data_IF_761517449886
#
_entry.id   IF_761517449886
#
_cell.length_a   1.000
_cell.length_b   1.000
_cell.length_c   1.000
_cell.angle_alpha   90.00
_cell.angle_beta   90.00
_cell.angle_gamma   90.00
#
_symmetry.space_group_name_H-M   'P 1'
#
loop_
_entity.id
_entity.type
_entity.pdbx_description
1 polymer ?
#
# COMPACT_ATOMS: atom_id res chain seq x y z
N UNK A 1 -43.41 53.36 -15.23
CA UNK A 1 -43.11 52.10 -15.36
C UNK A 1 -42.50 51.13 -13.92
N UNK A 2 -43.15 50.32 -13.84
CA UNK A 2 -42.21 49.45 -13.01
C UNK A 2 -41.39 48.06 -13.18
N UNK A 3 -40.28 48.50 -12.98
CA UNK A 3 -38.89 47.83 -12.98
C UNK A 3 -39.17 46.39 -12.75
N UNK A 4 -39.51 45.45 -13.76
CA UNK A 4 -39.64 44.31 -13.27
C UNK A 4 -38.44 42.85 -12.70
N UNK A 5 -39.09 42.46 -11.34
CA UNK A 5 -37.85 41.82 -10.61
C UNK A 5 -36.84 40.59 -11.32
N UNK A 6 -37.53 40.05 -12.27
CA UNK A 6 -36.73 39.06 -13.14
C UNK A 6 -35.47 39.29 -13.55
N UNK A 7 -34.93 40.14 -13.56
CA UNK A 7 -33.89 40.78 -14.17
C UNK A 7 -32.62 40.35 -13.05
N UNK A 8 -32.58 40.83 -11.85
CA UNK A 8 -31.85 40.69 -10.87
C UNK A 8 -31.74 38.87 -10.15
N UNK A 9 -32.41 38.09 -10.83
CA UNK A 9 -32.08 36.78 -9.93
C UNK A 9 -31.56 35.90 -11.01
N UNK A 10 -31.41 36.25 -12.55
CA UNK A 10 -30.59 36.08 -13.88
C UNK A 10 -29.46 36.38 -13.34
N UNK A 11 -28.77 37.52 -12.93
CA UNK A 11 -27.88 37.98 -13.04
C UNK A 11 -26.74 37.69 -11.97
N UNK A 12 -27.48 37.94 -10.62
CA UNK A 12 -26.90 36.62 -9.39
C UNK A 12 -26.49 35.45 -9.53
N UNK A 13 -27.58 34.63 -10.88
CA UNK A 13 -27.01 33.16 -11.17
C UNK A 13 -25.98 33.33 -11.47
N UNK A 14 -25.48 33.80 -12.81
CA UNK A 14 -24.79 34.09 -13.43
C UNK A 14 -22.99 34.61 -13.04
N UNK A 15 -23.16 35.34 -12.56
CA UNK A 15 -22.08 36.13 -11.34
C UNK A 15 -21.71 34.86 -10.44
N UNK A 16 -22.26 34.38 -9.48
CA UNK A 16 -22.29 33.02 -8.76
C UNK A 16 -21.43 32.13 -9.48
N UNK A 17 -22.31 31.35 -10.70
CA UNK A 17 -21.36 30.87 -11.53
C UNK A 17 -19.92 30.92 -11.67
N UNK A 18 -19.84 32.48 -12.25
CA UNK A 18 -18.46 32.54 -12.96
C UNK A 18 -17.63 32.15 -11.58
N UNK A 19 -18.11 32.93 -10.47
CA UNK A 19 -17.04 32.77 -9.39
C UNK A 19 -16.67 31.73 -8.87
N UNK A 20 -17.85 30.81 -8.78
CA UNK A 20 -17.57 28.83 -8.74
C UNK A 20 -16.86 28.61 -9.72
N UNK A 21 -16.77 29.19 -10.51
CA UNK A 21 -15.26 28.47 -11.98
C UNK A 21 -14.40 29.13 -11.04
N UNK A 22 -14.19 30.43 -10.96
CA UNK A 22 -12.65 31.19 -10.79
C UNK A 22 -12.16 30.34 -9.75
N UNK A 23 -13.00 29.73 -8.20
CA UNK A 23 -12.51 28.50 -7.63
C UNK A 23 -12.23 27.17 -8.10
N UNK A 24 -12.79 27.06 -8.83
CA UNK A 24 -12.65 25.60 -9.47
C UNK A 24 -10.93 26.12 -10.71
N UNK A 25 -10.86 26.82 -11.32
CA UNK A 25 -9.88 26.97 -12.08
C UNK A 25 -8.70 26.96 -11.05
N UNK A 26 -8.42 27.42 -9.66
CA UNK A 26 -7.42 27.77 -8.66
C UNK A 26 -7.15 26.21 -8.20
N UNK A 27 -8.23 25.94 -7.76
CA UNK A 27 -8.21 23.90 -7.53
C UNK A 27 -7.45 23.27 -8.55
N UNK A 28 -7.99 23.75 -9.85
CA UNK A 28 -7.22 22.85 -10.73
C UNK A 28 -5.96 23.11 -10.89
N UNK A 29 -5.27 24.56 -10.86
CA UNK A 29 -3.75 25.06 -10.80
C UNK A 29 -3.04 24.65 -10.23
N UNK A 30 -4.16 24.31 -8.63
CA UNK A 30 -3.19 24.05 -7.51
C UNK A 30 -2.82 22.37 -7.05
N UNK A 31 -3.96 21.89 -8.38
CA UNK A 31 -3.39 20.32 -8.47
C UNK A 31 -2.79 19.72 -9.47
N UNK A 32 -2.47 20.89 -10.50
CA UNK A 32 -1.37 20.47 -11.36
C UNK A 32 0.12 21.13 -11.08
N UNK A 33 0.48 21.78 -10.18
CA UNK A 33 1.22 22.23 -9.45
C UNK A 33 1.61 21.16 -8.45
N UNK A 34 0.89 20.36 -7.61
CA UNK A 34 0.97 19.48 -6.66
C UNK A 34 1.11 18.47 -7.63
N UNK A 35 0.41 18.09 -7.77
CA UNK A 35 1.01 17.19 -9.56
C UNK A 35 2.55 16.70 -9.99
N UNK A 36 3.33 17.94 -10.69
CA UNK A 36 4.13 18.17 -11.04
C UNK A 36 5.29 18.66 -9.70
N UNK A 37 5.00 18.44 -8.05
CA UNK A 37 5.44 18.92 -6.87
C UNK A 37 6.28 19.69 -7.34
N UNK A 38 5.89 21.06 -7.52
CA UNK A 38 6.45 22.44 -8.03
C UNK A 38 6.75 22.94 -7.07
N UNK A 39 7.52 23.10 -6.00
CA UNK A 39 6.98 23.50 -4.46
C UNK A 39 7.23 25.29 -4.11
N UNK A 40 8.01 25.67 -5.05
CA UNK A 40 8.16 26.72 -5.38
C UNK A 40 6.89 27.69 -5.57
N UNK A 41 6.23 27.06 -6.90
CA UNK A 41 5.18 28.11 -7.30
C UNK A 41 4.06 26.93 -5.94
N UNK A 42 3.68 25.91 -5.90
CA UNK A 42 2.56 25.45 -4.83
C UNK A 42 2.74 26.94 -3.80
N UNK A 43 3.82 26.71 -3.17
CA UNK A 43 3.75 27.96 -2.11
C UNK A 43 3.57 28.85 -2.27
N UNK A 44 3.72 29.57 -3.14
CA UNK A 44 3.48 30.90 -4.04
C UNK A 44 2.05 31.31 -4.28
N UNK A 45 0.83 30.43 -4.38
CA UNK A 45 -0.28 30.23 -4.38
C UNK A 45 -0.93 30.40 -2.79
N UNK A 46 -0.25 30.73 -1.40
CA UNK A 46 -0.76 30.95 -0.68
C UNK A 46 -0.65 32.29 -0.26
N UNK A 47 -1.57 33.16 0.51
CA UNK A 47 -1.14 34.42 1.02
C UNK A 47 0.25 34.20 1.89
N UNK A 48 0.51 35.49 2.16
CA UNK A 48 1.69 35.64 3.19
C UNK A 48 1.51 35.03 4.79
N UNK A 49 0.92 34.95 4.87
CA UNK A 49 -0.07 34.06 6.39
C UNK A 49 -0.65 33.08 6.20
N UNK A 50 -0.85 32.50 4.95
CA UNK A 50 -1.87 31.47 4.41
C UNK A 50 -1.21 29.98 5.41
N UNK A 51 -2.25 29.09 5.59
CA UNK A 51 -1.58 28.16 6.33
C UNK A 51 -2.25 26.50 5.90
N UNK A 52 -1.07 25.72 5.75
CA UNK A 52 -1.27 24.50 5.16
C UNK A 52 -1.33 23.40 6.58
N UNK A 53 -2.31 22.71 6.95
CA UNK A 53 -2.18 22.16 7.87
C UNK A 53 -3.34 20.23 7.63
N UNK A 54 -3.39 19.69 9.24
CA UNK A 54 -4.42 18.82 8.61
C UNK A 54 -4.25 17.98 9.95
N UNK A 55 -5.12 16.83 9.88
CA UNK A 55 -5.12 16.17 10.84
C UNK A 55 -3.77 14.87 11.05
N UNK A 56 -3.40 15.07 12.10
CA UNK A 56 -2.16 14.54 12.52
C UNK A 56 -0.75 14.93 11.96
N UNK A 57 -0.73 16.57 11.26
CA UNK A 57 0.52 17.00 10.45
C UNK A 57 0.63 18.38 11.41
N UNK A 58 1.63 18.66 11.89
CA UNK A 58 2.16 20.47 11.91
C UNK A 58 1.44 21.48 10.70
N UNK A 59 1.07 22.29 11.41
CA UNK A 59 0.85 23.65 10.99
C UNK A 59 2.16 24.34 10.29
N UNK A 60 2.04 24.38 8.76
CA UNK A 60 2.79 25.37 8.15
C UNK A 60 2.58 26.66 7.58
N UNK A 61 3.25 27.58 7.94
CA UNK A 61 2.27 29.00 8.29
C UNK A 61 3.42 30.19 7.10
N UNK A 62 2.35 30.48 6.31
CA UNK A 62 3.68 31.38 5.36
C UNK A 62 4.17 30.50 3.92
N UNK A 63 4.70 31.12 2.81
CA UNK A 63 4.86 30.81 2.04
C UNK A 63 6.39 29.84 2.42
N UNK A 64 7.29 30.41 2.88
CA UNK A 64 8.64 29.79 3.48
C UNK A 64 8.49 28.32 4.00
N UNK A 65 7.59 28.50 5.05
CA UNK A 65 7.33 26.85 5.69
C UNK A 65 6.86 25.59 5.07
N UNK A 66 5.98 26.28 4.15
CA UNK A 66 5.18 25.22 3.18
C UNK A 66 6.27 25.14 2.31
N UNK A 67 7.12 25.96 1.54
CA UNK A 67 7.94 25.57 0.82
C UNK A 67 8.81 24.81 1.37
N UNK A 68 9.34 24.91 2.15
CA UNK A 68 10.43 23.64 3.00
C UNK A 68 9.72 22.44 3.34
N UNK A 69 8.45 22.60 3.60
CA UNK A 69 7.71 21.22 3.71
C UNK A 69 7.45 20.41 2.76
N UNK A 70 6.92 21.08 1.62
CA UNK A 70 6.83 20.60 -0.14
C UNK A 70 7.85 19.84 -0.83
N UNK A 71 8.90 20.84 -0.47
CA UNK A 71 10.59 19.99 -0.91
C UNK A 71 10.73 18.60 0.06
N UNK A 72 10.88 18.38 1.17
CA UNK A 72 11.08 17.27 1.56
C UNK A 72 10.27 15.65 1.12
N UNK A 73 9.00 15.98 0.50
CA UNK A 73 8.64 14.88 -0.38
C UNK A 73 9.83 14.16 -1.41
N UNK A 74 10.21 15.39 -2.42
CA UNK A 74 11.16 14.94 -3.33
C UNK A 74 12.05 14.72 -2.44
N UNK A 75 12.94 14.46 -1.54
CA UNK A 75 14.23 14.28 -0.70
C UNK A 75 13.78 12.77 -0.08
N UNK A 76 12.46 12.68 0.13
CA UNK A 76 11.88 10.94 0.65
C UNK A 76 11.91 10.79 -1.16
N UNK A 77 12.18 10.56 -2.29
CA UNK A 77 12.08 9.88 -3.07
C UNK A 77 10.53 9.28 -3.30
N UNK A 78 9.46 10.51 -3.41
CA UNK A 78 8.04 9.93 -3.71
C UNK A 78 7.74 11.35 -4.79
N UNK A 79 7.25 10.27 -5.92
CA UNK A 79 6.70 10.91 -7.12
C UNK A 79 5.48 10.23 -7.48
N UNK A 80 4.53 11.31 -7.69
CA UNK A 80 3.12 11.24 -7.81
C UNK A 80 2.88 10.72 -9.42
N UNK A 81 1.84 9.88 -9.27
CA UNK A 81 1.56 9.04 -10.06
C UNK A 81 0.11 9.60 -11.05
N UNK A 82 -0.92 10.23 -10.08
CA UNK A 82 -1.95 10.82 -10.42
C UNK A 82 -2.48 12.19 -8.92
N UNK A 83 -2.67 12.95 -9.08
CA UNK A 83 -3.24 14.03 -8.12
C UNK A 83 -4.63 14.77 -8.53
N UNK A 84 -5.62 14.78 -7.76
CA UNK A 84 -6.97 15.39 -8.01
C UNK A 84 -7.71 15.83 -7.13
N UNK A 85 -8.55 16.90 -6.79
CA UNK A 85 -9.45 17.22 -5.97
C UNK A 85 -10.53 16.95 -6.63
N UNK A 86 -12.06 17.17 -6.14
CA UNK A 86 -12.87 16.83 -6.03
C UNK A 86 -14.32 17.67 -5.20
N UNK A 87 -13.97 19.07 -5.69
CA UNK A 87 -15.10 20.55 -5.31
C UNK A 87 -16.18 19.56 -4.61
N UNK A 88 -17.37 19.47 -3.87
CA UNK A 88 -18.42 19.23 -3.17
C UNK A 88 -19.30 20.22 -2.72
N UNK A 89 -18.94 21.10 -2.13
CA UNK A 89 -19.27 22.85 -1.68
C UNK A 89 -18.25 23.95 -2.06
N UNK A 90 -19.11 25.20 -2.27
CA UNK A 90 -18.02 26.29 -2.90
C UNK A 90 -19.22 27.18 -2.49
N UNK A 91 -18.71 27.92 -1.27
CA UNK A 91 -19.49 29.19 -0.58
C UNK A 91 -18.42 29.93 -0.61
N UNK A 92 -19.18 31.21 -0.64
CA UNK A 92 -19.01 33.00 -0.68
C UNK A 92 -19.28 33.77 0.23
N UNK A 93 -18.34 34.52 0.92
CA UNK A 93 -18.55 35.51 1.66
C UNK A 93 -17.84 36.86 1.27
N UNK A 94 -18.13 37.58 0.56
CA UNK A 94 -17.38 38.89 -0.04
C UNK A 94 -16.15 38.20 -0.86
N UNK A 95 -15.04 38.61 -0.73
CA UNK A 95 -14.11 38.52 -1.38
C UNK A 95 -12.96 37.27 -1.05
N UNK A 96 -13.85 36.34 -0.16
CA UNK A 96 -13.09 34.91 0.32
C UNK A 96 -14.23 33.64 -0.01
N UNK A 97 -13.45 32.82 -0.61
CA UNK A 97 -14.39 31.15 -0.69
C UNK A 97 -13.92 30.72 0.30
N UNK A 98 -14.93 29.24 0.21
CA UNK A 98 -14.77 28.31 0.68
C UNK A 98 -14.87 27.37 0.28
N UNK A 99 -13.93 26.31 -0.22
CA UNK A 99 -14.50 25.00 -0.98
C UNK A 99 -13.96 23.51 -0.25
N UNK A 100 -14.80 22.68 -0.08
CA UNK A 100 -14.62 21.67 0.25
C UNK A 100 -15.22 20.60 -0.31
N UNK A 101 -14.34 19.70 -0.49
CA UNK A 101 -14.27 18.28 -1.04
C UNK A 101 -13.81 16.96 -0.35
N UNK A 102 -13.21 16.12 -1.34
CA UNK A 102 -12.70 15.14 -1.39
C UNK A 102 -11.33 15.44 -2.64
N UNK A 103 -10.46 14.80 -2.04
CA UNK A 103 -8.82 14.46 -3.11
C UNK A 103 -8.61 13.06 -3.22
N UNK A 104 -7.68 12.52 -3.78
CA UNK A 104 -7.10 11.84 -4.23
C UNK A 104 -5.60 11.87 -4.59
N UNK A 105 -4.85 11.00 -4.56
CA UNK A 105 -3.39 10.94 -5.04
C UNK A 105 -2.81 9.46 -5.23
N UNK A 106 -2.49 8.84 -5.99
CA UNK A 106 -1.91 7.97 -6.35
C UNK A 106 -0.32 8.24 -6.18
N UNK A 107 0.53 7.77 -5.43
CA UNK A 107 2.01 7.81 -5.46
C UNK A 107 2.78 6.61 -5.87
N UNK A 108 4.11 6.74 -5.78
CA UNK A 108 5.01 5.88 -5.91
C UNK A 108 6.14 6.32 -5.14
N UNK A 109 6.32 5.44 -3.97
CA UNK A 109 7.45 5.72 -2.54
C UNK A 109 9.01 5.04 -3.36
N UNK A 110 9.62 5.75 -2.73
CA UNK A 110 11.33 5.03 -2.54
C UNK A 110 11.50 4.04 -2.62
N UNK A 111 10.93 3.22 -2.00
CA UNK A 111 11.15 1.64 -2.21
C UNK A 111 10.29 0.98 -3.33
N UNK A 112 9.72 1.81 -4.06
CA UNK A 112 9.15 1.38 -5.54
C UNK A 112 7.66 1.14 -5.34
N UNK A 113 7.00 0.77 -4.15
CA UNK A 113 5.69 0.31 -3.81
C UNK A 113 4.48 1.40 -4.50
N UNK A 114 3.38 1.37 -4.74
CA UNK A 114 2.65 2.46 -5.39
C UNK A 114 1.46 2.28 -3.95
N UNK A 115 0.65 3.63 -3.90
CA UNK A 115 -0.02 4.19 -2.73
C UNK A 115 -1.23 4.94 -3.07
N UNK A 116 -2.42 4.67 -2.71
CA UNK A 116 -3.70 5.75 -3.10
C UNK A 116 -3.67 5.98 -1.84
N UNK A 117 -3.74 7.33 -1.50
CA UNK A 117 -4.22 8.33 -0.29
C UNK A 117 -5.39 8.94 -1.31
N UNK A 118 -6.23 8.82 -0.09
CA UNK A 118 -7.27 9.76 -0.40
C UNK A 118 -7.47 10.56 1.06
N UNK A 119 -8.61 11.38 1.34
CA UNK A 119 -9.25 12.14 2.17
C UNK A 119 -10.23 13.35 1.60
N UNK A 120 -10.14 14.26 2.43
CA UNK A 120 -11.33 15.43 2.58
C UNK A 120 -10.29 16.82 2.38
N UNK A 121 -10.81 17.66 2.08
CA UNK A 121 -10.00 18.98 2.31
C UNK A 121 -10.94 20.17 2.35
N UNK A 122 -10.27 21.14 2.81
CA UNK A 122 -10.99 22.64 3.01
C UNK A 122 -10.59 23.19 3.03
N UNK A 123 -10.30 24.37 1.56
CA UNK A 123 -9.82 25.58 1.50
C UNK A 123 -10.54 26.68 1.17
N UNK A 124 -9.78 27.41 1.97
CA UNK A 124 -10.33 29.04 2.42
C UNK A 124 -9.19 30.04 0.78
N UNK A 125 -9.96 30.56 0.52
CA UNK A 125 -9.06 31.55 -0.38
C UNK A 125 -9.66 33.04 -0.34
N UNK A 126 -8.94 33.81 -0.78
CA UNK A 126 -9.47 35.28 -0.48
C UNK A 126 -8.57 36.04 -1.63
N UNK A 127 -9.73 36.59 -2.72
CA UNK A 127 -9.49 37.53 -3.81
C UNK A 127 -8.34 38.73 -3.06
N UNK A 128 -7.10 38.47 -4.13
CA UNK A 128 -6.43 40.28 -3.22
C UNK A 128 -6.89 41.26 -4.60
N UNK A 129 -6.28 42.78 -4.11
CA UNK A 129 -6.53 43.53 -4.83
C UNK A 129 -6.11 43.51 -6.32
N UNK A 130 -5.38 42.84 -6.84
CA UNK A 130 -4.83 42.29 -8.17
C UNK A 130 -6.67 41.54 -8.84
N UNK A 131 -7.25 40.60 -8.24
CA UNK A 131 -8.63 39.92 -8.28
C UNK A 131 -8.19 38.81 -8.55
N UNK A 132 -7.00 38.20 -7.60
CA UNK A 132 -6.25 36.78 -8.45
C UNK A 132 -6.63 36.34 -6.73
N UNK A 133 -6.99 35.17 -6.60
CA UNK A 133 -7.17 34.23 -5.35
C UNK A 133 -6.09 33.31 -5.28
N UNK A 134 -6.27 33.54 -3.93
CA UNK A 134 -4.93 33.27 -2.68
C UNK A 134 -4.90 32.33 -2.03
N UNK A 135 -4.56 31.50 -1.20
CA UNK A 135 -4.73 30.38 0.06
C UNK A 135 -4.69 31.27 0.94
N UNK A 136 -5.62 31.58 1.59
CA UNK A 136 -5.50 31.86 3.46
C UNK A 136 -5.36 30.22 4.05
N UNK A 137 -5.63 29.37 3.80
CA UNK A 137 -5.76 28.16 4.30
C UNK A 137 -6.04 26.90 3.51
N UNK A 138 -5.11 25.76 3.99
CA UNK A 138 -5.54 24.39 3.46
C UNK A 138 -5.90 23.00 4.48
N UNK A 139 -6.63 22.73 4.54
CA UNK A 139 -7.03 21.43 5.30
C UNK A 139 -7.13 20.39 4.72
N UNK A 140 -6.41 19.74 5.05
CA UNK A 140 -6.27 17.93 4.41
C UNK A 140 -6.56 16.94 5.60
N UNK A 141 -7.62 16.23 5.59
CA UNK A 141 -8.06 15.09 6.57
C UNK A 141 -8.09 13.73 5.70
N UNK A 142 -6.76 13.20 5.66
CA UNK A 142 -6.61 11.60 5.30
C UNK A 142 -7.49 10.85 5.85
N UNK A 143 -7.94 10.02 5.04
CA UNK A 143 -8.91 8.67 5.17
C UNK A 143 -8.00 7.74 5.21
N UNK A 144 -8.20 6.71 6.16
CA UNK A 144 -7.47 5.51 6.40
C UNK A 144 -7.23 4.57 5.00
N UNK A 145 -5.93 4.52 4.79
CA UNK A 145 -5.54 3.53 3.38
C UNK A 145 -6.24 2.43 3.81
N UNK A 146 -7.31 2.90 2.62
CA UNK A 146 -8.07 0.80 1.86
C UNK A 146 -6.92 0.47 1.23
N UNK A 147 -6.86 -0.60 2.19
CA UNK A 147 -6.11 -2.03 1.66
C UNK A 147 -6.87 -2.05 0.43
N UNK A 148 -5.84 -2.62 -0.47
CA UNK A 148 -6.41 -2.68 -1.64
C UNK A 148 -5.81 -4.83 -1.75
N UNK A 149 -6.72 -5.33 -2.75
CA UNK A 149 -6.17 -6.99 -2.17
C UNK A 149 -5.13 -7.04 -2.74
N UNK A 150 -4.09 -6.66 -3.77
CA UNK A 150 -2.83 -6.42 -3.47
C UNK A 150 -1.68 -7.16 -2.11
N UNK A 151 -2.19 -5.89 -1.58
CA UNK A 151 -1.59 -4.82 -0.04
C UNK A 151 -1.82 -6.15 0.86
N UNK A 152 -2.65 -6.58 0.68
CA UNK A 152 -3.61 -7.63 1.90
C UNK A 152 -3.05 -8.85 1.46
N UNK A 153 -2.60 -9.47 0.21
CA UNK A 153 -2.05 -10.62 -0.15
C UNK A 153 -0.83 -10.73 0.05
N UNK A 154 -0.11 -9.65 -0.25
CA UNK A 154 1.22 -9.41 -0.30
C UNK A 154 1.93 -9.25 0.98
N UNK A 155 0.75 -8.91 1.78
CA UNK A 155 0.89 -8.80 3.62
C UNK A 155 1.17 -9.93 4.11
N UNK A 156 -0.30 -11.15 3.78
CA UNK A 156 -0.05 -12.71 4.05
C UNK A 156 1.16 -13.17 3.73
N UNK A 157 1.44 -13.08 2.40
CA UNK A 157 2.57 -13.77 2.12
C UNK A 157 3.99 -13.43 3.01
N UNK A 158 4.02 -12.11 3.75
CA UNK A 158 5.29 -12.03 4.37
C UNK A 158 5.08 -12.37 5.87
N UNK A 159 3.85 -12.61 6.19
CA UNK A 159 3.41 -13.38 7.23
C UNK A 159 3.80 -14.62 7.46
N UNK A 160 3.64 -15.51 6.16
CA UNK A 160 4.38 -17.21 6.35
C UNK A 160 5.69 -17.26 5.90
N UNK A 161 6.60 -15.95 5.45
CA UNK A 161 7.79 -15.99 5.18
C UNK A 161 8.64 -15.20 6.04
N UNK A 162 8.96 -13.92 6.70
CA UNK A 162 9.64 -12.95 6.97
C UNK A 162 9.11 -12.12 8.04
N UNK A 163 8.08 -12.16 8.48
CA UNK A 163 7.12 -11.19 9.06
C UNK A 163 6.33 -11.73 10.24
N UNK A 164 6.97 -11.89 11.47
CA UNK A 164 6.40 -12.11 12.72
C UNK A 164 5.20 -11.86 13.05
N UNK A 165 3.83 -12.08 13.22
CA UNK A 165 2.67 -11.59 13.51
C UNK A 165 1.98 -12.33 14.11
N UNK A 166 0.61 -12.91 13.22
CA UNK A 166 0.07 -14.24 14.37
C UNK A 166 0.27 -15.34 14.50
N UNK A 167 1.12 -15.80 13.54
CA UNK A 167 2.26 -16.88 13.68
C UNK A 167 3.71 -16.75 13.28
N UNK A 168 4.57 -17.84 13.56
CA UNK A 168 5.50 -18.25 13.29
C UNK A 168 5.84 -18.39 11.84
N UNK A 169 6.62 -16.93 11.47
CA UNK A 169 7.04 -17.44 9.99
C UNK A 169 8.31 -18.11 9.33
N UNK A 170 8.40 -19.36 7.92
CA UNK A 170 8.72 -20.33 7.84
C UNK A 170 9.94 -19.79 7.71
N UNK A 171 11.08 -19.04 7.35
CA UNK A 171 12.69 -18.57 8.12
C UNK A 171 12.58 -18.86 9.42
N UNK A 172 11.67 -18.38 10.31
CA UNK A 172 11.85 -18.67 11.69
C UNK A 172 11.84 -20.00 12.05
N UNK A 173 11.04 -20.75 11.45
CA UNK A 173 10.44 -22.22 11.67
C UNK A 173 11.28 -22.83 11.66
N UNK A 174 12.45 -22.85 10.29
CA UNK A 174 13.25 -23.44 9.96
C UNK A 174 14.88 -23.36 10.65
N UNK A 175 14.82 -21.73 11.25
CA UNK A 175 15.83 -21.15 11.46
C UNK A 175 16.90 -22.75 12.63
N UNK A 176 18.07 -22.92 12.61
CA UNK A 176 18.71 -23.36 13.25
C UNK A 176 18.33 -25.20 13.60
N UNK A 177 17.57 -25.26 12.96
CA UNK A 177 17.44 -27.25 12.69
C UNK A 177 18.86 -27.95 11.44
N UNK A 178 18.62 -28.96 12.57
CA UNK A 178 20.45 -29.64 11.86
C UNK A 178 19.33 -30.80 10.98
N UNK A 179 20.00 -31.35 10.01
CA UNK A 179 19.65 -32.39 9.28
C UNK A 179 18.55 -33.43 9.76
N UNK A 180 19.32 -34.02 10.99
CA UNK A 180 18.93 -35.09 11.92
C UNK A 180 17.94 -34.43 12.48
N UNK A 181 18.00 -33.48 13.03
CA UNK A 181 16.40 -33.05 13.30
C UNK A 181 15.46 -32.73 12.97
N UNK A 182 15.70 -32.45 10.77
CA UNK A 182 14.93 -32.01 9.99
C UNK A 182 14.18 -33.85 9.37
N UNK A 183 15.05 -34.07 9.71
CA UNK A 183 14.80 -36.23 9.39
C UNK A 183 14.06 -36.93 10.26
N UNK A 184 14.28 -36.30 11.89
CA UNK A 184 13.38 -36.77 12.67
C UNK A 184 11.73 -37.16 12.58
N UNK A 185 11.02 -38.01 12.86
CA UNK A 185 9.54 -38.24 12.59
C UNK A 185 9.45 -38.63 13.97
N UNK A 186 8.29 -38.66 14.69
CA UNK A 186 7.86 -38.67 16.00
C UNK A 186 7.01 -40.33 16.11
N UNK A 187 7.06 -41.27 14.65
CA UNK A 187 7.02 -42.36 14.75
C UNK A 187 5.19 -42.90 14.99
N UNK A 188 4.47 -41.44 14.25
CA UNK A 188 3.41 -41.39 14.37
C UNK A 188 2.89 -41.69 13.42
N UNK A 189 3.45 -41.84 11.93
CA UNK A 189 3.25 -41.39 11.01
C UNK A 189 3.18 -40.07 10.48
N UNK A 190 3.54 -39.72 10.91
CA UNK A 190 3.56 -37.67 10.47
C UNK A 190 4.75 -37.35 9.75
N UNK A 191 4.77 -36.63 8.47
CA UNK A 191 5.77 -35.95 8.12
C UNK A 191 6.69 -35.18 9.22
N UNK A 192 8.07 -35.60 8.73
CA UNK A 192 9.02 -34.74 9.16
C UNK A 192 9.15 -33.26 8.82
N UNK A 193 9.56 -32.30 9.85
CA UNK A 193 9.90 -31.11 9.18
C UNK A 193 10.86 -30.99 8.48
N UNK A 194 11.57 -31.94 7.68
CA UNK A 194 12.29 -31.12 6.46
C UNK A 194 11.42 -32.05 5.29
N UNK A 195 10.33 -33.21 5.32
CA UNK A 195 9.68 -33.53 4.18
C UNK A 195 8.56 -32.32 4.24
N UNK A 196 8.37 -31.77 5.43
CA UNK A 196 7.31 -30.43 5.33
C UNK A 196 7.77 -29.07 4.61
N UNK A 197 8.82 -29.07 4.90
CA UNK A 197 9.39 -27.68 4.28
C UNK A 197 9.90 -28.35 2.24
N UNK A 198 10.44 -29.60 2.84
CA UNK A 198 10.69 -30.00 0.68
C UNK A 198 9.05 -29.52 0.32
N UNK A 199 8.17 -29.96 1.35
CA UNK A 199 6.49 -29.78 0.51
C UNK A 199 5.95 -28.38 -0.15
N UNK A 200 6.53 -27.59 0.99
CA UNK A 200 6.36 -26.38 0.85
C UNK A 200 7.09 -25.73 -0.58
N UNK A 201 8.44 -26.25 -0.51
CA UNK A 201 9.40 -25.70 -1.72
C UNK A 201 8.77 -25.62 -3.05
N UNK A 202 8.36 -27.47 -2.79
CA UNK A 202 7.67 -28.04 -4.50
C UNK A 202 6.45 -27.19 -4.28
N UNK A 203 5.48 -26.88 -3.87
CA UNK A 203 3.89 -26.33 -4.16
C UNK A 203 4.42 -24.99 -4.25
N UNK A 204 5.62 -24.04 -3.44
CA UNK A 204 5.35 -22.65 -3.79
C UNK A 204 5.99 -22.22 -5.37
N UNK A 205 7.36 -23.40 -5.94
CA UNK A 205 7.98 -22.92 -6.74
C UNK A 205 6.58 -23.40 -7.80
N UNK A 206 6.02 -24.33 -8.08
CA UNK A 206 5.38 -25.11 -8.94
C UNK A 206 4.03 -23.84 -9.28
N UNK A 207 3.32 -23.37 -8.46
CA UNK A 207 2.65 -21.84 -8.36
C UNK A 207 3.37 -20.72 -9.01
N UNK A 208 4.07 -20.74 -8.50
CA UNK A 208 5.23 -18.99 -8.94
C UNK A 208 5.27 -19.43 -10.28
N UNK A 209 6.05 -20.61 -10.83
CA UNK A 209 6.48 -20.82 -12.20
C UNK A 209 4.96 -20.45 -12.95
N UNK A 210 3.93 -21.38 -12.46
CA UNK A 210 2.26 -20.69 -13.14
C UNK A 210 2.41 -19.50 -13.35
N UNK A 211 2.47 -18.75 -11.82
CA UNK A 211 1.91 -17.09 -11.92
C UNK A 211 2.97 -16.68 -12.85
N UNK A 212 3.58 -16.63 -13.35
CA UNK A 212 4.60 -16.17 -14.18
C UNK A 212 5.06 -17.12 -15.26
N UNK A 213 3.99 -17.56 -15.94
CA UNK A 213 3.64 -18.40 -17.61
C UNK A 213 4.59 -18.86 -17.71
N UNK A 214 5.95 -19.57 -17.27
CA UNK A 214 6.78 -20.55 -17.35
C UNK A 214 6.96 -22.19 -17.36
N UNK A 215 7.11 -22.67 -18.00
CA UNK A 215 7.04 -24.37 -17.83
C UNK A 215 6.29 -24.63 -16.92
N UNK A 216 5.79 -25.41 -16.28
CA UNK A 216 5.88 -26.41 -15.66
C UNK A 216 5.54 -28.07 -16.36
N UNK A 217 6.22 -29.08 -15.11
CA UNK A 217 6.01 -30.14 -15.70
C UNK A 217 4.93 -30.56 -15.02
N UNK A 218 4.59 -31.64 -15.84
CA UNK A 218 2.99 -32.05 -15.47
C UNK A 218 3.09 -33.27 -14.13
N UNK A 219 2.33 -32.34 -13.27
CA UNK A 219 1.95 -33.20 -11.93
C UNK A 219 1.31 -34.73 -12.21
N UNK A 220 1.40 -35.60 -11.94
CA UNK A 220 0.46 -37.15 -12.13
C UNK A 220 -0.82 -36.96 -11.09
N UNK A 221 -0.67 -36.49 -10.16
CA UNK A 221 -1.67 -36.30 -9.19
C UNK A 221 -1.41 -36.68 -7.48
N UNK A 222 -0.39 -37.32 -7.35
CA UNK A 222 0.40 -37.92 -6.44
C UNK A 222 0.73 -37.18 -5.03
N UNK A 223 0.23 -36.57 -4.65
CA UNK A 223 0.65 -35.51 -3.63
C UNK A 223 2.09 -36.43 -2.83
N UNK A 224 1.77 -37.35 -2.34
CA UNK A 224 3.11 -38.32 -1.42
C UNK A 224 4.32 -37.93 -2.42
N UNK A 225 4.46 -37.71 -3.29
CA UNK A 225 5.67 -37.65 -3.69
C UNK A 225 6.16 -36.44 -3.50
N UNK A 226 5.71 -34.78 -3.11
CA UNK A 226 6.09 -34.24 -2.52
C UNK A 226 6.42 -34.04 -1.37
N UNK A 227 6.93 -34.83 -0.33
CA UNK A 227 7.44 -35.10 0.68
C UNK A 227 8.45 -36.44 0.38
N UNK A 228 8.27 -37.22 -0.19
CA UNK A 228 9.27 -38.43 -0.63
C UNK A 228 10.70 -38.19 -0.95
N UNK A 229 11.40 -37.04 -1.80
CA UNK A 229 12.87 -36.22 -1.81
C UNK A 229 13.55 -35.74 -1.05
N UNK A 230 13.52 -36.30 0.13
CA UNK A 230 14.40 -35.72 1.14
C UNK A 230 15.48 -36.52 1.32
N UNK A 231 16.50 -36.34 1.86
CA UNK A 231 17.73 -36.76 2.21
C UNK A 231 18.45 -35.44 2.95
N UNK A 232 19.45 -36.18 4.27
CA UNK A 232 19.54 -35.52 5.55
C UNK A 232 20.93 -34.16 4.33
N UNK A 233 21.43 -34.96 2.97
CA UNK A 233 22.07 -34.01 2.73
C UNK A 233 21.81 -32.56 2.07
N UNK A 234 20.33 -32.42 1.56
CA UNK A 234 19.64 -31.79 0.88
C UNK A 234 19.07 -31.00 2.00
N UNK A 235 19.26 -30.95 3.20
CA UNK A 235 18.56 -29.75 3.95
C UNK A 235 19.00 -28.67 3.95
N UNK A 236 20.04 -28.49 3.89
CA UNK A 236 20.46 -26.97 3.51
C UNK A 236 20.10 -26.01 2.70
N UNK A 237 19.98 -27.07 1.87
CA UNK A 237 19.50 -26.39 -0.04
C UNK A 237 17.99 -26.26 0.23
N UNK A 238 17.11 -26.89 0.55
CA UNK A 238 15.97 -26.90 1.05
C UNK A 238 15.67 -25.79 2.05
N UNK A 239 16.62 -25.51 2.86
CA UNK A 239 16.15 -24.09 3.85
C UNK A 239 16.60 -22.74 2.46
N UNK A 240 17.59 -22.84 1.87
CA UNK A 240 17.73 -21.80 1.02
C UNK A 240 16.73 -21.86 -0.12
N UNK A 241 16.01 -22.87 -0.48
CA UNK A 241 15.11 -22.88 -2.05
C UNK A 241 13.91 -22.29 -1.04
N UNK A 242 13.39 -22.81 0.29
CA UNK A 242 12.51 -22.07 0.85
C UNK A 242 12.36 -20.30 1.32
N UNK A 243 13.04 -19.96 1.45
CA UNK A 243 13.77 -18.64 1.10
C UNK A 243 13.42 -17.93 0.30
N UNK A 244 14.30 -18.37 -0.68
CA UNK A 244 14.42 -18.09 -2.57
C UNK A 244 13.01 -17.60 -3.09
N UNK A 245 12.20 -18.90 -2.75
CA UNK A 245 11.40 -18.94 -3.56
C UNK A 245 10.05 -17.82 -3.06
N UNK A 246 9.66 -18.04 -1.64
CA UNK A 246 8.80 -16.84 -0.88
C UNK A 246 9.40 -15.47 -1.37
N UNK A 247 10.72 -14.87 -1.29
CA UNK A 247 11.05 -13.85 -1.84
C UNK A 247 10.81 -13.60 -3.42
N UNK A 248 10.87 -15.04 -4.11
CA UNK A 248 10.51 -14.66 -5.38
C UNK A 248 8.89 -14.32 -5.98
N UNK A 249 8.39 -14.43 -5.12
CA UNK A 249 6.50 -14.87 -4.58
C UNK A 249 6.53 -13.42 -4.59
N UNK A 250 7.23 -12.45 -3.06
CA UNK A 250 6.93 -11.63 -2.80
C UNK A 250 7.55 -10.24 -4.02
N UNK A 251 8.40 -10.59 -5.03
CA UNK A 251 8.59 -9.67 -6.15
C UNK A 251 7.59 -10.02 -7.03
N UNK A 252 7.22 -10.95 -7.34
CA UNK A 252 6.22 -11.39 -8.52
C UNK A 252 5.17 -10.51 -8.00
N UNK A 253 3.95 -10.70 -6.89
CA UNK A 253 3.00 -10.15 -5.98
C UNK A 253 3.29 -8.75 -6.36
N UNK A 254 4.43 -7.70 -6.37
CA UNK A 254 4.24 -6.31 -5.94
C UNK A 254 4.70 -5.94 -7.33
N UNK A 255 5.01 -6.82 -8.30
CA UNK A 255 5.07 -6.13 -9.61
C UNK A 255 4.11 -6.85 -11.17
N UNK A 256 3.24 -7.59 -10.32
CA UNK A 256 2.09 -7.99 -11.20
C UNK A 256 1.26 -6.72 -11.59
N UNK A 257 0.18 -6.93 -12.42
CA UNK A 257 -0.60 -5.78 -12.77
C UNK A 257 -2.16 -6.07 -11.58
N UNK A 258 -2.68 -5.06 -11.43
CA UNK A 258 -3.99 -5.24 -10.41
C UNK A 258 -5.10 -6.32 -11.38
N UNK A 259 -5.03 -6.54 -12.85
CA UNK A 259 -5.59 -7.54 -13.00
C UNK A 259 -5.01 -9.31 -12.81
N UNK A 260 -3.75 -9.23 -13.37
CA UNK A 260 -3.53 -10.38 -12.73
C UNK A 260 -3.41 -11.04 -10.86
N UNK A 261 -3.12 -9.77 -10.49
CA UNK A 261 -3.74 -10.13 -9.12
C UNK A 261 -5.17 -10.31 -8.76
N UNK A 262 -5.78 -10.02 -9.62
CA UNK A 262 -7.63 -10.38 -8.93
C UNK A 262 -7.82 -12.01 -10.05
N UNK A 263 -7.11 -11.90 -11.21
CA UNK A 263 -7.48 -13.36 -11.50
C UNK A 263 -6.95 -14.41 -10.52
N UNK A 264 -5.26 -14.15 -9.56
CA UNK A 264 -4.80 -15.40 -8.91
C UNK A 264 -4.75 -14.99 -7.33
N UNK A 265 -5.89 -14.46 -7.05
CA UNK A 265 -6.25 -13.89 -5.48
C UNK A 265 -6.64 -15.48 -4.86
N UNK A 266 -7.31 -16.23 -4.95
CA UNK A 266 -7.62 -17.43 -5.04
C UNK A 266 -6.33 -17.97 -4.38
N UNK A 267 -5.89 -18.47 -5.55
CA UNK A 267 -4.54 -19.37 -5.31
C UNK A 267 -3.26 -18.38 -4.55
N UNK A 268 -2.89 -17.55 -4.52
CA UNK A 268 -2.39 -16.77 -3.81
C UNK A 268 -2.87 -16.69 -2.28
N UNK A 269 -3.70 -16.56 -1.91
CA UNK A 269 -4.93 -16.53 -0.47
C UNK A 269 -4.87 -18.40 0.18
N UNK A 270 -5.15 -19.31 -0.66
CA UNK A 270 -4.82 -20.65 -0.61
C UNK A 270 -3.60 -21.26 -0.33
N UNK A 271 -1.92 -20.56 -0.65
CA UNK A 271 -1.33 -20.94 -1.09
C UNK A 271 -0.28 -19.98 0.42
N UNK A 272 -1.08 -18.88 0.45
CA UNK A 272 -0.38 -18.41 2.31
C UNK A 272 -1.18 -19.10 3.52
N UNK A 273 -2.05 -19.52 3.12
CA UNK A 273 -3.25 -20.34 4.47
C UNK A 273 -2.24 -21.83 4.20
N UNK A 274 -2.18 -22.43 3.19
CA UNK A 274 -1.63 -23.74 3.24
C UNK A 274 0.35 -23.27 3.79
N UNK A 275 0.83 -22.40 3.30
CA UNK A 275 2.37 -22.68 4.19
C UNK A 275 1.89 -22.15 5.32
N UNK A 276 1.32 -21.44 5.73
CA UNK A 276 0.73 -21.34 7.60
C UNK A 276 0.71 -22.70 8.23
N UNK A 277 -0.39 -23.38 7.60
CA UNK A 277 -0.41 -24.61 8.31
C UNK A 277 0.65 -25.51 8.38
N UNK A 278 1.52 -25.95 7.05
CA UNK A 278 2.73 -26.71 7.52
C UNK A 278 3.64 -25.95 8.08
N UNK A 279 4.05 -24.62 8.04
CA UNK A 279 4.47 -24.19 9.65
C UNK A 279 4.44 -24.19 10.10
N UNK A 280 3.04 -24.42 10.68
CA UNK A 280 2.04 -24.52 12.09
C UNK A 280 3.13 -26.31 12.55
N UNK A 281 2.95 -27.05 11.48
CA UNK A 281 3.56 -28.71 12.13
C UNK A 281 4.75 -28.53 11.99
N UNK A 282 5.50 -28.36 11.37
CA UNK A 282 7.23 -27.80 11.06
C UNK A 282 7.22 -27.04 13.28
N UNK A 283 6.75 -26.36 13.66
CA UNK A 283 6.70 -25.53 15.16
C UNK A 283 6.51 -26.39 15.93
N UNK A 284 5.52 -27.81 15.26
CA UNK A 284 4.88 -28.82 16.76
C UNK A 284 5.37 -29.60 16.68
N UNK A 285 6.23 -30.46 15.61
CA UNK A 285 7.50 -31.35 15.29
C UNK A 285 8.78 -30.98 16.27
N UNK A 286 9.00 -29.42 16.24
CA UNK A 286 10.18 -29.00 16.89
C UNK A 286 9.76 -28.57 18.60
N UNK A 287 8.53 -28.51 19.08
CA UNK A 287 8.31 -28.81 20.30
C UNK A 287 8.43 -30.35 20.98
N UNK A 288 7.95 -31.72 20.13
CA UNK A 288 8.00 -32.55 20.72
C UNK A 288 9.41 -32.91 20.50
N UNK A 289 10.45 -32.80 19.39
CA UNK A 289 11.33 -32.71 19.44
C UNK A 289 12.39 -32.08 20.93
N UNK A 290 11.75 -30.86 21.25
CA UNK A 290 12.47 -30.29 22.18
C UNK A 290 13.71 -29.42 21.90
N UNK A 291 13.47 -29.15 20.24
CA UNK A 291 14.37 -28.50 19.19
C UNK A 291 13.90 -26.77 19.58
N UNK A 292 12.25 -27.16 19.83
CA UNK A 292 11.81 -25.31 19.65
C UNK A 292 12.48 -24.22 20.29
N UNK A 293 12.91 -22.95 20.29
CA UNK A 293 13.41 -22.42 21.54
C UNK A 293 11.83 -21.26 21.90
N UNK A 294 11.04 -21.37 22.52
CA UNK A 294 9.70 -20.42 23.10
C UNK A 294 9.91 -18.86 22.58
N UNK A 295 10.97 -18.16 23.04
CA UNK A 295 11.27 -17.17 22.73
C UNK A 295 11.08 -16.70 21.46
N UNK A 296 11.52 -17.60 20.18
CA UNK A 296 10.97 -17.28 19.23
C UNK A 296 9.40 -17.40 18.63
N UNK A 297 9.14 -17.37 19.46
CA UNK A 297 7.36 -17.57 19.06
C UNK A 297 6.83 -16.43 19.32
N UNK A 298 5.18 -16.52 18.72
CA UNK A 298 4.71 -15.07 19.25
C UNK A 298 4.28 -14.63 20.72
N UNK A 299 4.16 -13.43 20.84
CA UNK A 299 3.93 -12.70 21.89
C UNK A 299 2.46 -12.06 21.95
#
# INVERSE_FOLDING_TARGET
MKASPLLVIVLLLSACANKKLEIEKALKQYDQLTFRMSADSLADTYLPNGVLFGKGMKKFVGPDSIRKFLKSFNTAGIHLISNGTNPKSITFVGDTAIAEGTYEQKTKLANGDTGVYTGTFKSKWMKNGSGNWLLASMYTKPSKPKATLKSVLLRQLKTTHTQKDWFVPANIAVEGLTAKQAMWKDGSGNHSAGQLAFHLVYWNERLLKQFLNEPVEKFDGNNEETFDRFDEKQWNDIVKKLDDVLLRWETAIKNASDEKINDWQENIANMNTHNAYHIGQIIFLRKLQGSWNPEKGVK
#
